data_IF_109763732120
#
_entry.id   IF_109763732120
#
_cell.length_a   1.000
_cell.length_b   1.000
_cell.length_c   1.000
_cell.angle_alpha   90.00
_cell.angle_beta   90.00
_cell.angle_gamma   90.00
#
_symmetry.space_group_name_H-M   'P 1'
#
loop_
_entity.id
_entity.type
_entity.pdbx_description
1 polymer ?
#
# COMPACT_ATOMS: atom_id res chain seq x y z
N UNK A 1 19.08 -2.30 -4.07
CA UNK A 1 17.42 -1.42 -3.31
C UNK A 1 16.89 -1.75 -4.35
N UNK A 2 15.84 -2.66 -3.79
CA UNK A 2 14.01 -2.62 -4.54
C UNK A 2 12.85 -2.13 -4.57
N UNK A 3 12.05 -1.86 -5.18
CA UNK A 3 10.78 -1.32 -5.20
C UNK A 3 9.85 -1.82 -5.58
N UNK A 4 8.58 -2.04 -4.72
CA UNK A 4 7.54 -2.50 -5.34
C UNK A 4 6.72 -1.13 -6.15
N UNK A 5 6.21 -1.81 -7.13
CA UNK A 5 5.45 -0.68 -7.91
C UNK A 5 4.16 -1.80 -8.12
N UNK A 6 2.97 -0.84 -8.31
CA UNK A 6 1.27 -1.46 -7.95
C UNK A 6 0.82 -0.55 -8.71
N UNK A 7 1.04 -0.93 -10.35
CA UNK A 7 0.45 0.24 -11.69
C UNK A 7 -0.78 0.33 -11.53
N UNK A 8 -1.26 -0.12 -10.47
CA UNK A 8 -3.15 0.14 -10.50
C UNK A 8 -3.55 1.32 -8.94
N UNK A 9 -2.79 1.23 -8.31
CA UNK A 9 -3.06 1.86 -6.69
C UNK A 9 -1.91 2.89 -6.84
N UNK A 10 -2.32 4.14 -5.65
CA UNK A 10 -1.90 5.44 -5.18
C UNK A 10 -0.36 4.36 -4.78
N UNK A 11 0.71 5.56 -4.86
CA UNK A 11 2.17 5.14 -4.39
C UNK A 11 2.36 4.80 -3.31
N UNK A 12 1.82 4.93 -2.06
CA UNK A 12 2.01 4.13 -0.81
C UNK A 12 1.78 3.13 -0.37
N UNK A 13 1.01 2.47 -1.69
CA UNK A 13 0.77 1.07 -1.62
C UNK A 13 2.65 0.31 -2.12
N UNK A 14 3.41 1.33 -2.92
CA UNK A 14 4.53 0.53 -3.41
C UNK A 14 5.91 1.03 -2.68
N UNK A 15 6.37 -0.14 -1.57
CA UNK A 15 7.13 0.15 -0.43
C UNK A 15 8.48 0.32 -1.29
N UNK A 16 9.54 0.90 -1.07
CA UNK A 16 10.80 1.49 -1.15
C UNK A 16 11.76 0.79 -0.53
N UNK A 17 12.88 0.36 -1.30
CA UNK A 17 14.03 -0.57 -0.23
C UNK A 17 13.57 -1.55 0.66
N UNK A 18 12.89 -2.39 -0.15
CA UNK A 18 12.24 -3.27 0.10
C UNK A 18 13.61 -4.14 0.96
N UNK A 19 13.55 -5.28 1.99
CA UNK A 19 14.31 -5.59 3.05
C UNK A 19 13.97 -7.35 3.09
N UNK A 20 12.60 -7.15 3.28
CA UNK A 20 11.77 -8.77 3.33
C UNK A 20 10.31 -8.01 2.68
N UNK A 21 10.21 -9.41 2.60
CA UNK A 21 8.24 -9.87 2.33
C UNK A 21 7.83 -11.37 2.70
N UNK A 22 6.76 -10.46 3.48
CA UNK A 22 6.03 -11.76 4.10
C UNK A 22 4.83 -11.95 4.08
N UNK A 23 4.50 -13.11 3.71
CA UNK A 23 2.92 -13.56 2.91
C UNK A 23 2.24 -14.00 4.37
N UNK A 24 1.22 -13.44 4.48
CA UNK A 24 0.26 -13.86 5.34
C UNK A 24 -1.12 -14.45 4.78
N UNK A 25 -1.86 -14.79 5.61
CA UNK A 25 -3.34 -15.11 5.30
C UNK A 25 -4.38 -14.31 5.65
N UNK A 26 -3.84 -12.92 6.28
CA UNK A 26 -5.11 -12.06 6.21
C UNK A 26 -4.32 -11.14 5.90
N UNK A 27 -5.41 -9.74 5.66
CA UNK A 27 -4.74 -8.08 5.31
C UNK A 27 -4.12 -7.51 6.62
N UNK A 28 -3.27 -6.92 6.68
CA UNK A 28 -2.39 -5.96 7.60
C UNK A 28 -2.26 -4.10 7.85
N UNK A 29 -2.78 -3.80 8.18
CA UNK A 29 -2.71 -2.63 7.88
C UNK A 29 -1.57 -2.04 8.14
N UNK A 30 -0.94 -1.48 7.15
CA UNK A 30 0.39 -0.90 6.87
C UNK A 30 0.45 0.26 7.32
N UNK A 31 1.57 1.52 7.39
CA UNK A 31 1.97 3.11 8.15
C UNK A 31 1.34 3.97 7.87
N UNK A 32 0.75 3.77 6.29
CA UNK A 32 -0.02 4.40 6.00
C UNK A 32 -1.20 4.79 6.10
N UNK A 33 -2.26 3.28 6.06
CA UNK A 33 -3.48 2.72 6.79
C UNK A 33 -4.02 3.11 8.11
N UNK A 34 -2.28 3.13 8.78
CA UNK A 34 -3.11 3.60 10.29
C UNK A 34 -2.70 5.30 10.51
N UNK A 35 -2.69 5.58 9.61
CA UNK A 35 -2.97 7.05 9.35
C UNK A 35 -3.81 7.51 8.10
N UNK A 36 -5.12 6.79 8.57
CA UNK A 36 -5.95 7.57 7.67
C UNK A 36 -6.20 7.77 6.09
N UNK A 37 -4.81 6.81 5.51
CA UNK A 37 -5.35 6.58 4.09
C UNK A 37 -6.08 5.43 3.93
N UNK A 38 -6.42 5.48 2.27
CA UNK A 38 -7.23 4.05 1.92
C UNK A 38 -6.22 3.02 1.90
N UNK A 39 -7.39 1.58 2.54
CA UNK A 39 -6.57 0.54 2.07
C UNK A 39 -6.94 -0.03 0.67
N UNK A 40 -7.50 0.69 0.20
CA UNK A 40 -7.93 -0.01 -1.28
C UNK A 40 -6.94 0.93 -2.22
N UNK A 41 -7.00 2.21 -1.95
CA UNK A 41 -5.55 2.76 -2.35
C UNK A 41 -6.24 3.11 -4.19
N UNK A 42 -7.48 3.03 -4.57
CA UNK A 42 -7.95 3.28 -5.70
C UNK A 42 -7.70 4.92 -6.44
N UNK A 43 -6.76 4.85 -7.58
CA UNK A 43 -6.96 6.13 -7.99
C UNK A 43 -8.34 6.32 -8.70
N UNK A 44 -9.01 5.65 -8.99
CA UNK A 44 -10.27 6.07 -10.31
C UNK A 44 -11.13 6.39 -9.40
N UNK A 45 -11.14 5.26 -8.32
CA UNK A 45 -12.75 6.29 -7.49
C UNK A 45 -12.09 7.42 -6.02
N UNK A 46 -11.01 7.90 -6.68
CA UNK A 46 -10.54 8.84 -5.90
C UNK A 46 -10.27 8.77 -4.42
N UNK A 47 -10.16 7.09 -3.87
CA UNK A 47 -10.27 6.42 -3.27
C UNK A 47 -8.82 6.41 -1.91
N UNK A 48 -8.64 8.04 -1.39
CA UNK A 48 -7.03 8.22 -0.48
C UNK A 48 -7.51 8.36 0.42
N UNK A 49 -8.20 8.18 1.21
CA UNK A 49 -8.74 8.38 2.92
C UNK A 49 -10.20 8.31 3.14
N UNK A 50 -9.40 7.13 4.44
CA UNK A 50 -10.73 6.59 5.02
C UNK A 50 -11.54 7.58 6.24
#
# INVERSE_FOLDING_TARGET
PARVIIPKLYAWKGAKFIREIIFRDHDELGFWEQRNYSNTADPLTEDRFG
#
